data_IF_100273839220
#
_entry.id   IF_100273839220
#
_cell.length_a   1.000
_cell.length_b   1.000
_cell.length_c   1.000
_cell.angle_alpha   90.00
_cell.angle_beta   90.00
_cell.angle_gamma   90.00
#
_symmetry.space_group_name_H-M   'P 1'
#
loop_
_entity.id
_entity.type
_entity.pdbx_description
1 polymer ?
#
# COMPACT_ATOMS: atom_id res chain seq x y z
N UNK A 1 -3.18 -6.63 -13.76
CA UNK A 1 -4.70 -6.92 -13.34
C UNK A 1 -5.33 -5.84 -12.47
N UNK A 2 -6.74 -5.57 -12.90
CA UNK A 2 -7.13 -4.94 -12.54
C UNK A 2 -8.84 -5.55 -11.85
N UNK A 3 -9.29 -4.82 -10.60
CA UNK A 3 -10.04 -5.60 -9.99
C UNK A 3 -9.93 -5.59 -8.49
N UNK A 4 -10.94 -6.28 -7.68
CA UNK A 4 -10.75 -6.43 -6.32
C UNK A 4 -10.23 -8.24 -6.52
N UNK A 5 -9.16 -8.16 -5.58
CA UNK A 5 -8.28 -9.92 -5.36
C UNK A 5 -7.47 -10.07 -4.20
N UNK A 6 -8.21 -10.86 -3.33
CA UNK A 6 -7.47 -11.18 -2.22
C UNK A 6 -5.66 -11.29 -2.39
N UNK A 7 -5.18 -10.66 -1.52
CA UNK A 7 -3.56 -10.97 -1.34
C UNK A 7 -2.99 -11.03 -0.12
N UNK A 8 -2.18 -12.27 -0.21
CA UNK A 8 -1.05 -12.15 0.82
C UNK A 8 -0.62 -11.09 1.20
N UNK A 9 -0.17 -10.01 2.13
CA UNK A 9 0.68 -9.45 2.17
C UNK A 9 2.49 -10.10 2.13
N UNK A 10 3.38 -9.05 1.03
CA UNK A 10 4.42 -9.57 0.93
C UNK A 10 5.57 -9.48 1.94
N UNK A 11 5.43 -8.89 2.90
CA UNK A 11 6.25 -9.38 3.77
C UNK A 11 5.72 -9.98 5.02
N UNK A 12 5.39 -10.91 4.88
CA UNK A 12 4.23 -11.87 5.78
C UNK A 12 4.65 -12.98 5.69
N UNK A 13 5.29 -14.09 6.59
CA UNK A 13 5.60 -15.19 6.92
C UNK A 13 4.23 -15.97 7.13
N UNK A 14 3.79 -16.85 6.57
CA UNK A 14 2.63 -17.22 6.54
C UNK A 14 1.92 -18.20 8.09
N UNK A 15 3.73 -18.42 8.70
CA UNK A 15 3.70 -19.75 9.63
C UNK A 15 3.86 -19.15 10.83
N UNK A 16 4.47 -17.86 11.12
CA UNK A 16 4.90 -16.94 11.72
C UNK A 16 4.37 -15.82 12.25
N UNK A 17 3.68 -15.04 11.53
CA UNK A 17 2.62 -14.06 11.40
C UNK A 17 1.26 -13.90 11.06
N UNK A 18 0.70 -13.14 11.97
CA UNK A 18 -0.64 -12.65 12.13
C UNK A 18 -1.18 -11.98 11.48
N UNK A 19 -0.23 -10.93 10.57
CA UNK A 19 -0.85 -9.96 9.26
C UNK A 19 0.67 -9.38 8.95
N UNK A 20 0.62 -8.69 8.31
CA UNK A 20 1.22 -7.48 7.34
C UNK A 20 1.38 -6.66 8.42
N UNK A 21 2.94 -6.07 8.38
CA UNK A 21 2.81 -4.32 9.07
C UNK A 21 2.09 -3.38 8.20
N UNK A 22 1.78 -3.13 6.90
CA UNK A 22 1.25 -2.35 5.98
C UNK A 22 -0.49 -2.69 5.60
N UNK A 23 -0.65 -4.13 5.43
CA UNK A 23 -1.88 -4.64 5.35
C UNK A 23 -2.37 -5.59 6.34
N UNK A 24 -3.72 -6.06 6.84
CA UNK A 24 -3.76 -6.97 7.83
C UNK A 24 -4.39 -8.15 6.87
N UNK A 25 -4.09 -9.25 7.60
CA UNK A 25 -5.29 -10.74 6.77
C UNK A 25 -6.76 -10.08 6.46
N UNK A 26 -7.14 -9.55 7.53
CA UNK A 26 -8.65 -9.42 7.13
C UNK A 26 -8.88 -8.09 6.55
N UNK A 27 -8.09 -7.52 5.90
CA UNK A 27 -8.47 -6.26 4.89
C UNK A 27 -9.54 -6.96 4.01
N UNK A 28 -10.59 -5.92 3.60
CA UNK A 28 -11.57 -6.30 2.28
C UNK A 28 -10.42 -6.25 1.12
N UNK A 29 -10.76 -6.48 -0.12
CA UNK A 29 -9.76 -6.63 -0.94
C UNK A 29 -10.56 -5.32 -1.58
N UNK A 30 -9.66 -4.40 -1.98
CA UNK A 30 -9.20 -3.20 -2.40
C UNK A 30 -10.08 -3.22 -4.22
N UNK A 31 -10.75 -2.55 -4.64
CA UNK A 31 -10.91 -2.55 -5.94
C UNK A 31 -9.89 -1.76 -6.74
N UNK A 32 -8.85 -2.31 -7.58
CA UNK A 32 -7.37 -1.73 -7.92
C UNK A 32 -7.45 -1.90 -9.21
N UNK A 33 -6.01 -0.79 -10.51
CA UNK A 33 -5.13 -1.39 -11.08
C UNK A 33 -3.84 -1.35 -10.59
N UNK A 34 -3.63 -2.45 -10.92
CA UNK A 34 -2.25 -2.71 -10.48
C UNK A 34 -1.70 -3.61 -11.59
N UNK A 35 0.14 -3.35 -11.85
CA UNK A 35 1.23 -3.48 -12.07
C UNK A 35 1.89 -4.03 -11.40
N UNK A 36 2.28 -5.49 -11.26
CA UNK A 36 2.92 -6.09 -10.95
C UNK A 36 4.35 -7.11 -11.49
N UNK A 37 5.65 -7.56 -10.60
CA UNK A 37 6.68 -8.22 -10.83
C UNK A 37 6.11 -9.45 -9.89
N UNK A 38 5.39 -10.20 -9.41
CA UNK A 38 5.12 -10.88 -8.41
C UNK A 38 6.32 -12.15 -8.07
N UNK A 39 7.05 -12.58 -8.45
CA UNK A 39 7.98 -12.81 -8.37
C UNK A 39 9.66 -12.57 -8.65
N UNK A 40 10.45 -13.14 -8.01
CA UNK A 40 11.84 -12.21 -8.68
C UNK A 40 12.15 -12.89 -9.87
N UNK A 41 12.42 -11.65 -10.57
CA UNK A 41 12.84 -11.67 -12.30
C UNK A 41 14.79 -11.32 -12.29
N UNK A 42 15.26 -11.72 -13.25
CA UNK A 42 16.90 -11.60 -12.59
C UNK A 42 16.47 -10.43 -14.09
N UNK A 43 17.41 -9.41 -13.76
CA UNK A 43 17.94 -7.88 -14.27
C UNK A 43 18.77 -8.47 -15.74
N UNK A 44 18.26 -7.87 -16.89
CA UNK A 44 19.51 -8.31 -17.80
C UNK A 44 20.81 -7.45 -17.45
N UNK A 45 21.46 -8.07 -17.86
CA UNK A 45 23.03 -7.33 -18.09
C UNK A 45 23.58 -7.97 -16.49
N UNK A 46 22.86 -8.27 -15.60
CA UNK A 46 23.75 -8.18 -14.35
C UNK A 46 24.22 -9.81 -14.08
N UNK A 47 24.39 -10.50 -15.27
CA UNK A 47 24.51 -11.96 -15.26
C UNK A 47 24.56 -12.43 -14.00
N UNK A 48 22.93 -12.46 -13.78
CA UNK A 48 21.74 -13.34 -12.86
C UNK A 48 22.29 -13.16 -11.25
N UNK A 49 23.14 -11.65 -10.94
CA UNK A 49 23.46 -11.22 -9.82
C UNK A 49 22.50 -10.67 -9.09
N UNK A 50 21.88 -9.31 -9.58
CA UNK A 50 20.22 -9.32 -9.53
C UNK A 50 19.17 -9.21 -9.83
N UNK A 51 18.65 -9.31 -8.85
CA UNK A 51 16.86 -10.21 -9.23
C UNK A 51 16.22 -8.93 -8.65
N UNK A 52 15.10 -8.66 -8.98
CA UNK A 52 13.93 -7.72 -8.59
C UNK A 52 12.41 -8.28 -8.60
N UNK A 53 11.52 -7.73 -7.66
CA UNK A 53 10.54 -8.01 -7.59
C UNK A 53 9.12 -6.30 -6.95
N UNK A 54 8.31 -6.53 -7.14
CA UNK A 54 7.71 -5.78 -7.02
C UNK A 54 6.42 -4.99 -7.60
N UNK A 55 5.42 -4.31 -6.97
CA UNK A 55 4.06 -3.86 -7.99
C UNK A 55 3.87 -1.92 -7.48
N UNK A 56 3.22 -1.77 -8.02
CA UNK A 56 2.38 -0.59 -8.13
C UNK A 56 1.26 -0.53 -8.32
N UNK A 57 0.43 -0.23 -7.63
CA UNK A 57 -1.29 -0.13 -7.31
C UNK A 57 -2.27 1.18 -7.24
N UNK A 58 -2.97 1.89 -7.88
CA UNK A 58 -4.00 2.72 -7.58
C UNK A 58 -5.85 2.04 -7.20
N UNK A 59 -6.19 2.14 -6.43
CA UNK A 59 -7.58 1.99 -6.14
C UNK A 59 -8.62 2.82 -5.53
N UNK A 60 -9.83 2.55 -5.36
CA UNK A 60 -10.44 3.32 -4.28
C UNK A 60 -11.12 2.07 -3.31
N UNK A 61 -11.48 2.95 -2.06
CA UNK A 61 -12.21 2.52 -0.97
C UNK A 61 -13.90 2.43 -0.93
N UNK A 62 -14.21 1.37 -0.81
CA UNK A 62 -15.72 0.97 -1.24
C UNK A 62 -16.36 0.37 -0.13
N UNK A 63 -17.26 1.38 0.76
CA UNK A 63 -17.99 0.87 1.67
C UNK A 63 -19.05 0.06 1.77
N UNK A 64 -19.80 0.61 0.48
CA UNK A 64 -21.39 0.37 0.41
C UNK A 64 -22.16 1.64 1.12
N UNK A 65 -21.78 2.70 1.37
CA UNK A 65 -22.66 3.86 1.84
C UNK A 65 -22.48 3.31 3.91
N UNK A 66 -21.91 1.92 4.28
CA UNK A 66 -21.84 1.53 5.05
C UNK A 66 -21.57 2.48 6.34
N UNK A 67 -20.54 3.28 6.34
CA UNK A 67 -19.97 4.63 7.41
C UNK A 67 -21.32 5.70 7.20
N UNK A 68 -21.52 6.21 6.38
CA UNK A 68 -22.92 6.86 6.15
C UNK A 68 -24.31 6.58 6.75
N UNK A 69 -24.55 5.54 6.56
CA UNK A 69 -25.75 4.42 6.70
C UNK A 69 -25.88 4.26 8.29
N UNK A 70 -24.69 3.96 9.11
CA UNK A 70 -24.52 3.96 10.79
C UNK A 70 -23.41 5.10 11.57
N UNK A 71 -23.17 5.82 10.54
CA UNK A 71 -22.75 7.05 11.65
C UNK A 71 -23.85 7.63 12.60
N UNK A 72 -23.72 8.45 13.55
CA UNK A 72 -24.75 8.16 14.70
C UNK A 72 -24.45 9.44 14.43
N UNK A 73 -25.99 10.64 14.88
CA UNK A 73 -25.70 12.75 14.85
C UNK A 73 -24.60 12.79 15.11
N UNK A 74 -23.87 13.68 14.67
CA UNK A 74 -22.45 14.11 14.80
C UNK A 74 -20.84 13.23 14.60
N UNK A 75 -21.33 12.25 14.38
CA UNK A 75 -20.10 11.33 14.28
C UNK A 75 -19.43 11.76 12.33
N UNK A 76 -18.36 11.62 12.69
CA UNK A 76 -17.40 11.95 11.49
C UNK A 76 -17.30 10.56 10.64
N UNK A 77 -17.68 10.94 9.07
CA UNK A 77 -17.30 9.62 8.40
C UNK A 77 -16.59 10.07 6.67
N UNK A 78 -16.29 9.01 6.35
CA UNK A 78 -15.52 9.75 4.86
C UNK A 78 -15.95 8.76 3.41
N UNK A 79 -15.86 9.46 2.84
CA UNK A 79 -16.41 9.37 1.51
C UNK A 79 -15.36 9.23 0.00
N UNK A 80 -15.07 8.26 -0.82
CA UNK A 80 -14.46 8.98 -2.16
C UNK A 80 -12.94 8.76 -1.59
N UNK A 81 -12.44 7.95 -0.51
CA UNK A 81 -11.12 7.71 -0.31
C UNK A 81 -10.38 6.97 -1.73
N UNK A 82 -9.07 7.51 -1.70
CA UNK A 82 -8.50 6.77 -2.51
C UNK A 82 -7.24 5.94 -2.18
N UNK A 83 -6.80 4.57 -2.80
CA UNK A 83 -5.64 3.89 -2.14
C UNK A 83 -4.28 3.91 -3.02
N UNK A 84 -3.39 3.69 -2.42
CA UNK A 84 -2.55 3.36 -3.36
C UNK A 84 -1.33 2.92 -2.77
N UNK A 85 -0.40 1.71 -3.19
CA UNK A 85 0.09 0.63 -2.86
C UNK A 85 1.50 0.50 -3.59
N UNK A 86 2.70 0.02 -3.05
CA UNK A 86 3.77 0.02 -3.59
C UNK A 86 4.54 -0.79 -3.15
N UNK A 87 4.92 -1.74 -3.78
CA UNK A 87 6.80 -2.38 -3.39
C UNK A 87 7.65 -2.52 -4.27
N UNK A 88 8.79 -2.76 -3.42
CA UNK A 88 10.02 -2.37 -4.54
C UNK A 88 11.32 -3.58 -3.36
N UNK A 89 11.30 -4.85 -4.19
CA UNK A 89 12.23 -5.56 -3.55
C UNK A 89 13.41 -5.99 -4.38
N UNK A 90 14.89 -6.02 -4.06
CA UNK A 90 15.95 -6.35 -4.72
C UNK A 90 16.77 -7.47 -3.69
N UNK A 91 16.81 -8.15 -4.62
CA UNK A 91 18.18 -9.45 -4.17
C UNK A 91 19.43 -9.38 -5.06
N UNK A 92 20.20 -9.40 -4.36
CA UNK A 92 21.67 -9.87 -4.75
C UNK A 92 22.26 -11.31 -4.41
N UNK A 93 22.50 -11.61 -5.30
CA UNK A 93 23.02 -13.66 -4.94
C UNK A 93 23.05 -14.23 -6.53
N UNK A 94 23.96 -15.47 -6.48
CA UNK A 94 23.85 -16.27 -6.87
C UNK A 94 24.19 -16.91 -6.39
N UNK A 95 23.25 -18.42 -6.88
CA UNK A 95 23.85 -19.74 -6.23
C UNK A 95 25.49 -20.41 -6.87
N UNK A 96 25.60 -20.33 -7.70
CA UNK A 96 26.44 -20.79 -8.27
C UNK A 96 28.24 -20.42 -8.17
N UNK A 97 28.12 -19.13 -7.63
CA UNK A 97 29.16 -18.42 -7.38
C UNK A 97 29.15 -17.99 -5.94
N UNK A 98 28.00 -17.65 -4.67
CA UNK A 98 28.76 -17.45 -3.79
C UNK A 98 27.28 -17.95 -2.68
N UNK A 99 26.95 -18.54 -1.86
CA UNK A 99 26.20 -19.45 -1.22
C UNK A 99 25.29 -18.18 -0.16
N UNK A 100 25.49 -16.80 -0.16
CA UNK A 100 24.91 -16.44 0.31
C UNK A 100 23.71 -14.99 -0.31
N UNK A 101 22.85 -14.99 -0.27
CA UNK A 101 21.94 -13.64 -0.94
C UNK A 101 21.22 -12.78 -0.27
N UNK A 102 21.50 -11.40 -0.62
CA UNK A 102 20.79 -10.11 0.12
C UNK A 102 19.70 -9.62 -0.24
N UNK A 103 19.02 -10.06 0.12
CA UNK A 103 16.92 -9.16 -0.11
C UNK A 103 17.05 -7.63 0.97
N UNK A 104 16.66 -6.78 0.18
CA UNK A 104 16.43 -5.50 0.68
C UNK A 104 15.08 -5.28 0.04
N UNK A 105 14.11 -4.76 0.65
CA UNK A 105 13.35 -4.20 0.25
C UNK A 105 12.33 -3.16 1.00
N UNK A 106 11.02 -1.93 -0.08
CA UNK A 106 10.63 -0.82 0.83
C UNK A 106 8.89 -1.90 0.72
N UNK A 107 8.14 -1.62 1.45
CA UNK A 107 6.33 -1.70 1.11
C UNK A 107 6.29 -0.56 1.54
N UNK A 108 4.95 -0.08 0.83
CA UNK A 108 4.04 1.34 1.23
C UNK A 108 2.73 1.16 0.87
N UNK A 109 1.46 1.43 1.78
CA UNK A 109 0.38 1.94 1.76
C UNK A 109 -0.43 3.06 1.45
N UNK A 110 -0.81 3.90 1.39
CA UNK A 110 -0.96 5.30 1.65
C UNK A 110 -3.00 5.23 1.00
N UNK A 111 -3.55 6.03 1.89
CA UNK A 111 -4.78 7.23 1.44
C UNK A 111 -5.34 7.79 1.26
N UNK A 112 -5.35 8.66 0.26
CA UNK A 112 -5.32 9.71 0.17
C UNK A 112 -6.74 10.30 -1.09
N UNK A 113 -7.27 11.90 -0.88
CA UNK A 113 -7.96 11.89 -1.68
C UNK A 113 -9.14 12.14 -0.42
N UNK A 114 -10.60 11.81 -1.02
CA UNK A 114 -11.47 11.80 -0.58
C UNK A 114 -12.27 13.18 0.15
N UNK A 115 -13.36 12.89 0.94
CA UNK A 115 -14.17 13.93 1.46
C UNK A 115 -14.64 13.44 3.21
N UNK A 116 -15.17 14.28 3.81
CA UNK A 116 -15.39 14.24 5.21
C UNK A 116 -16.22 15.07 5.51
N UNK A 117 -17.51 13.75 5.72
CA UNK A 117 -18.23 14.75 6.45
C UNK A 117 -18.71 14.60 7.99
N UNK A 118 -20.10 15.60 8.62
CA UNK A 118 -20.79 14.66 9.56
C UNK A 118 -21.92 14.95 9.72
N UNK A 119 -22.48 13.53 10.30
CA UNK A 119 -24.03 13.11 9.90
C UNK A 119 -25.04 14.43 10.09
N UNK A 120 -25.69 14.38 9.34
CA UNK A 120 -26.80 15.68 9.25
C UNK A 120 -26.66 16.75 8.28
N UNK A 121 -25.06 16.65 7.50
CA UNK A 121 -24.77 17.63 6.95
C UNK A 121 -24.52 17.29 5.08
N UNK A 122 -24.92 17.77 3.95
CA UNK A 122 -24.89 17.50 2.89
C UNK A 122 -23.73 18.07 2.73
N UNK A 123 -22.86 19.01 3.16
CA UNK A 123 -22.01 19.48 2.43
C UNK A 123 -20.56 18.95 3.50
N UNK A 124 -19.20 18.66 2.79
CA UNK A 124 -18.18 18.07 3.17
C UNK A 124 -17.58 19.10 4.44
N UNK A 125 -17.21 18.85 5.21
CA UNK A 125 -16.36 19.72 6.38
C UNK A 125 -15.25 20.01 6.26
N UNK A 126 -14.53 18.95 5.01
CA UNK A 126 -13.37 18.89 4.35
C UNK A 126 -12.75 17.86 3.15
N UNK A 127 -12.51 18.62 2.12
CA UNK A 127 -12.32 17.57 0.88
C UNK A 127 -10.40 18.09 1.09
N UNK A 128 -9.88 16.39 0.67
CA UNK A 128 -8.31 16.20 0.74
C UNK A 128 -8.20 16.35 -0.94
N UNK A 129 -7.17 16.80 -1.09
CA UNK A 129 -6.14 16.66 -2.85
C UNK A 129 -6.45 15.65 -3.33
N UNK A 130 -7.22 15.58 -4.73
CA UNK A 130 -6.46 14.31 -5.54
C UNK A 130 -6.83 14.53 -6.99
N UNK A 131 -6.13 15.74 -7.21
CA UNK A 131 -5.71 16.35 -8.75
C UNK A 131 -4.70 15.28 -9.13
N UNK A 132 -4.02 14.97 -10.07
CA UNK A 132 -3.18 14.34 -10.91
C UNK A 132 -1.46 14.33 -10.54
N UNK A 133 -1.26 16.33 -9.85
CA UNK A 133 0.12 16.27 -9.06
C UNK A 133 -0.16 14.90 -7.55
N UNK A 134 -1.28 14.58 -7.15
CA UNK A 134 -1.07 13.83 -5.77
C UNK A 134 -0.89 12.93 -5.91
N UNK A 135 -1.55 11.89 -7.39
CA UNK A 135 -0.84 10.56 -7.74
C UNK A 135 0.30 10.58 -7.85
N UNK A 136 1.00 11.55 -8.24
CA UNK A 136 2.57 11.38 -8.30
C UNK A 136 2.91 11.62 -7.44
N UNK A 137 2.69 12.57 -6.43
CA UNK A 137 3.47 12.77 -5.16
C UNK A 137 2.92 11.29 -3.92
N UNK A 138 2.20 10.63 -3.85
CA UNK A 138 1.94 9.60 -3.26
C UNK A 138 2.97 8.34 -3.69
N UNK A 139 3.69 8.59 -4.80
CA UNK A 139 4.76 7.52 -5.16
C UNK A 139 5.64 8.15 -4.66
N UNK A 140 6.06 8.74 -4.02
CA UNK A 140 7.63 9.52 -3.35
C UNK A 140 7.57 9.32 -2.25
N UNK A 141 7.90 8.67 -1.22
CA UNK A 141 7.77 8.30 0.29
C UNK A 141 8.37 9.67 1.06
N UNK A 142 7.43 10.01 1.38
CA UNK A 142 8.05 11.60 1.96
C UNK A 142 7.00 11.19 3.75
N UNK A 143 7.98 12.14 4.63
CA UNK A 143 7.61 12.16 5.88
C UNK A 143 6.23 13.20 6.21
N UNK A 144 5.05 12.36 6.75
CA UNK A 144 3.89 13.17 7.07
C UNK A 144 3.94 14.81 7.15
N UNK A 145 3.43 15.62 6.54
CA UNK A 145 2.78 16.93 7.34
C UNK A 145 1.97 16.61 8.55
N UNK A 146 1.58 17.84 9.36
CA UNK A 146 0.69 17.90 10.55
C UNK A 146 -1.01 17.78 10.36
N UNK A 147 -1.12 17.76 8.54
CA UNK A 147 -2.76 17.57 8.56
C UNK A 147 -3.48 16.50 8.15
N UNK A 148 -3.04 15.32 9.19
CA UNK A 148 -4.01 14.09 9.43
C UNK A 148 -5.45 14.44 9.84
N UNK A 149 -6.54 14.25 9.00
CA UNK A 149 -7.95 14.03 9.37
C UNK A 149 -8.20 13.15 10.52
N UNK A 150 -8.59 13.98 11.63
CA UNK A 150 -9.54 12.95 13.03
C UNK A 150 -10.49 12.24 12.36
N UNK A 151 -10.86 11.52 12.77
CA UNK A 151 -11.84 10.19 12.22
C UNK A 151 -10.79 9.00 11.70
N UNK A 152 -11.64 8.55 10.60
CA UNK A 152 -10.62 7.48 9.91
C UNK A 152 -9.31 8.20 9.02
N UNK A 153 -8.35 7.85 9.36
CA UNK A 153 -7.01 8.84 9.22
C UNK A 153 -6.80 8.38 7.67
N UNK A 154 -6.93 9.56 6.73
CA UNK A 154 -6.45 10.12 5.58
C UNK A 154 -4.96 10.28 5.80
N UNK A 155 -4.02 9.43 5.33
CA UNK A 155 -2.67 9.66 5.39
C UNK A 155 -1.86 10.01 3.92
N UNK A 156 -2.24 10.89 3.11
CA UNK A 156 -1.43 10.61 2.13
C UNK A 156 0.00 10.52 1.76
N UNK A 157 0.63 10.37 3.12
CA UNK A 157 2.22 9.38 3.15
C UNK A 157 2.39 8.22 3.00
N UNK A 158 1.17 7.79 3.89
CA UNK A 158 0.92 5.98 3.72
C UNK A 158 2.18 5.47 4.75
N UNK A 159 1.98 4.21 5.08
CA UNK A 159 2.92 3.25 6.13
C UNK A 159 3.88 3.00 5.64
N UNK A 160 5.07 2.94 5.58
CA UNK A 160 6.25 2.74 5.03
C UNK A 160 6.40 1.54 6.12
N UNK A 161 7.36 0.30 5.20
CA UNK A 161 8.06 -0.90 5.82
C UNK A 161 9.16 -1.21 5.25
N UNK A 162 10.61 -0.87 5.25
CA UNK A 162 11.85 -1.05 5.08
C UNK A 162 12.16 -2.90 5.75
N UNK A 163 12.52 -3.66 4.57
CA UNK A 163 12.94 -5.04 4.98
C UNK A 163 14.37 -5.41 4.61
N UNK A 164 15.09 -6.07 5.54
CA UNK A 164 16.53 -6.22 4.79
C UNK A 164 16.48 -8.08 5.09
N UNK A 165 17.07 -8.84 4.77
CA UNK A 165 17.43 -9.83 4.83
C UNK A 165 18.98 -10.60 4.42
N UNK A 166 19.56 -11.79 4.75
CA UNK A 166 20.76 -12.27 4.74
C UNK A 166 20.07 -13.57 4.99
N UNK A 167 20.30 -14.62 4.00
CA UNK A 167 20.21 -16.15 3.96
C UNK A 167 20.59 -16.76 2.86
N UNK A 168 20.74 -18.19 3.18
CA UNK A 168 21.16 -18.82 2.04
C UNK A 168 21.07 -18.66 0.59
N UNK A 169 21.06 -18.85 -0.29
CA UNK A 169 20.83 -18.89 -1.80
C UNK A 169 19.84 -19.74 -1.91
N UNK A 170 18.25 -19.55 -2.18
CA UNK A 170 17.07 -20.20 -2.68
C UNK A 170 17.20 -20.87 -4.13
#
# INVERSE_FOLDING_TARGET
SIGSKERTPELRNPKLSTGGLVESNSARPVPQVRIEIPQYISVPGTKRWLHIKGHLAYGTFTDNNWQEDFARSGNLYTKDVLYHSKSFFMKVGKKESFPLELEAGLQMAAQFGGKQYVEGQKEPIMTMPSDFMDFIRVLIPMSGSDNAMEGEQINKYGNHVGSWNIGPVS
#
